data_IF_880315418278
#
_entry.id   IF_880315418278
#
_cell.length_a   1.000
_cell.length_b   1.000
_cell.length_c   1.000
_cell.angle_alpha   90.00
_cell.angle_beta   90.00
_cell.angle_gamma   90.00
#
_symmetry.space_group_name_H-M   'P 1'
#
loop_
_entity.id
_entity.type
_entity.pdbx_description
1 polymer ?
#
# COMPACT_ATOMS: atom_id res chain seq x y z
N UNK A 1 6.08 6.41 9.23
CA UNK A 1 5.25 7.83 8.64
C UNK A 1 6.56 8.42 8.17
N UNK A 2 6.22 10.54 7.24
CA UNK A 2 7.18 10.74 7.04
C UNK A 2 6.79 11.24 6.08
N UNK A 3 7.62 12.40 5.59
CA UNK A 3 7.69 13.41 4.56
C UNK A 3 8.50 12.56 3.03
N UNK A 4 7.50 12.44 2.22
CA UNK A 4 7.84 11.44 1.15
C UNK A 4 8.88 12.07 0.28
N UNK A 5 9.62 12.95 0.27
CA UNK A 5 10.60 13.52 0.04
C UNK A 5 11.81 13.11 0.83
N UNK A 6 11.98 14.23 1.95
CA UNK A 6 12.89 13.98 2.91
C UNK A 6 13.07 12.66 3.75
N UNK A 7 12.21 12.00 3.94
CA UNK A 7 12.05 10.74 4.70
C UNK A 7 12.15 9.61 3.99
N UNK A 8 12.26 9.84 2.74
CA UNK A 8 11.89 7.96 2.14
C UNK A 8 12.59 7.30 1.97
N UNK A 9 14.01 7.89 2.52
CA UNK A 9 15.62 6.70 2.66
C UNK A 9 15.81 6.66 4.12
N UNK A 10 14.85 7.03 4.40
CA UNK A 10 15.09 6.77 6.33
C UNK A 10 14.48 5.26 7.13
N UNK A 11 13.85 4.12 5.81
CA UNK A 11 13.77 3.32 6.38
C UNK A 11 12.19 3.13 7.23
N UNK A 12 11.46 4.12 7.05
CA UNK A 12 9.65 4.53 7.20
C UNK A 12 8.65 3.45 6.55
N UNK A 13 8.18 2.63 7.84
CA UNK A 13 7.02 2.01 6.82
C UNK A 13 6.42 2.76 6.52
N UNK A 14 5.54 2.20 5.35
CA UNK A 14 4.80 2.31 5.04
C UNK A 14 3.22 1.86 5.36
N UNK A 15 2.59 2.19 6.04
CA UNK A 15 1.46 1.85 6.43
C UNK A 15 0.33 0.74 5.70
N UNK A 16 -0.08 1.08 4.11
CA UNK A 16 -0.74 0.75 3.26
C UNK A 16 0.00 -0.50 2.62
N UNK A 17 1.55 -0.45 2.63
CA UNK A 17 2.19 -1.42 2.41
C UNK A 17 2.54 -2.98 3.42
N UNK A 18 2.12 -2.31 4.55
CA UNK A 18 2.18 -3.32 5.71
C UNK A 18 0.93 -3.81 6.02
N UNK A 19 -0.03 -3.14 5.87
CA UNK A 19 -1.61 -3.67 5.94
C UNK A 19 -1.83 -4.97 4.47
N UNK A 20 -1.13 -4.56 3.42
CA UNK A 20 -1.40 -5.30 2.57
C UNK A 20 -0.68 -6.73 2.37
N UNK A 21 0.48 -6.50 2.90
CA UNK A 21 1.69 -7.84 3.40
C UNK A 21 0.74 -8.86 3.93
N UNK A 22 -0.32 -8.77 5.47
CA UNK A 22 -1.01 -9.49 5.72
C UNK A 22 -2.09 -9.78 4.89
N UNK A 23 -3.12 -9.11 4.47
CA UNK A 23 -4.37 -9.36 3.04
C UNK A 23 -3.96 -10.36 1.83
N UNK A 24 -2.66 -9.81 1.72
CA UNK A 24 -2.36 -11.07 0.67
C UNK A 24 -1.95 -12.84 1.64
N UNK A 25 -1.56 -12.34 2.19
CA UNK A 25 -1.21 -13.67 3.02
C UNK A 25 -2.48 -14.32 3.31
N UNK A 26 -3.11 -13.27 4.40
CA UNK A 26 -4.55 -14.49 4.65
C UNK A 26 -5.50 -14.43 3.02
N UNK A 27 -5.58 -13.81 2.36
CA UNK A 27 -6.34 -14.17 1.26
C UNK A 27 -5.63 -15.51 0.06
N UNK A 28 -4.68 -15.64 0.78
CA UNK A 28 -4.09 -16.92 -0.27
C UNK A 28 -4.70 -17.95 0.50
N UNK A 29 -4.50 -17.98 1.88
CA UNK A 29 -4.51 -18.78 3.23
C UNK A 29 -6.07 -19.25 3.32
N UNK A 30 -6.99 -18.29 3.60
CA UNK A 30 -8.62 -17.92 3.80
C UNK A 30 -9.32 -17.95 2.93
N UNK A 31 -10.38 -18.27 2.75
CA UNK A 31 -11.70 -17.74 1.88
C UNK A 31 -12.18 -16.35 2.31
N UNK A 32 -11.04 -15.30 2.26
CA UNK A 32 -11.40 -14.03 3.37
C UNK A 32 -11.83 -13.23 1.83
N UNK A 33 -13.11 -12.34 1.78
CA UNK A 33 -13.36 -10.94 1.40
C UNK A 33 -12.98 -10.01 1.91
N UNK A 34 -12.86 -8.81 0.81
CA UNK A 34 -12.40 -7.72 1.39
C UNK A 34 -13.57 -6.36 1.13
N UNK A 35 -14.05 -6.26 2.49
CA UNK A 35 -15.54 -5.21 2.38
C UNK A 35 -14.63 -3.74 2.04
N UNK A 36 -13.89 -2.75 2.92
CA UNK A 36 -13.22 -2.16 2.91
C UNK A 36 -12.10 -1.85 3.08
N UNK A 37 -11.17 -0.87 2.47
CA UNK A 37 -10.13 -0.09 2.58
C UNK A 37 -9.55 0.75 2.84
N UNK A 38 -8.85 1.30 3.77
CA UNK A 38 -8.25 2.82 3.16
C UNK A 38 -7.38 2.96 3.78
N UNK A 39 -6.17 3.78 3.57
CA UNK A 39 -5.00 4.20 4.37
C UNK A 39 -4.24 5.79 3.43
N UNK A 40 -3.84 6.46 4.76
CA UNK A 40 -3.09 7.85 4.11
C UNK A 40 -4.23 8.65 3.21
N UNK A 41 -3.76 10.12 3.43
CA UNK A 41 -4.65 11.14 3.13
C UNK A 41 -3.62 12.10 2.45
N UNK A 42 -2.61 12.22 2.43
CA UNK A 42 -1.42 13.44 1.96
C UNK A 42 -0.53 12.75 0.93
N UNK A 43 -0.33 13.10 -0.57
CA UNK A 43 0.51 12.38 -1.64
C UNK A 43 1.82 12.49 -0.92
N UNK A 44 2.46 13.63 -0.34
CA UNK A 44 3.90 14.07 0.14
C UNK A 44 4.05 13.36 1.20
N UNK A 45 2.90 12.73 1.55
CA UNK A 45 3.56 11.78 3.37
C UNK A 45 3.37 10.63 3.25
N UNK A 46 4.28 9.57 4.00
CA UNK A 46 4.24 8.24 3.99
C UNK A 46 3.06 7.69 4.81
N UNK A 47 2.22 7.58 4.02
CA UNK A 47 1.01 6.74 4.94
C UNK A 47 1.46 6.01 6.52
N UNK A 48 0.85 6.48 7.96
CA UNK A 48 1.12 5.82 9.07
C UNK A 48 -0.08 4.84 9.55
N UNK A 49 -0.97 4.86 8.60
CA UNK A 49 -2.21 4.38 9.43
C UNK A 49 -2.93 3.83 7.65
N UNK A 50 -3.50 2.74 8.29
CA UNK A 50 -4.42 1.90 7.26
C UNK A 50 -5.01 0.91 7.86
N UNK A 51 -6.54 0.35 7.19
CA UNK A 51 -6.82 -0.30 7.62
C UNK A 51 -8.05 -0.76 6.76
N UNK A 52 -8.69 -2.06 6.99
CA UNK A 52 -9.56 -2.78 6.47
C UNK A 52 -10.17 -3.47 7.01
N UNK A 53 -11.62 -3.93 6.36
CA UNK A 53 -12.37 -4.57 7.61
C UNK A 53 -12.98 -6.10 6.39
N UNK A 54 -12.77 -7.16 6.47
CA UNK A 54 -12.76 -8.50 5.54
C UNK A 54 -14.13 -9.08 6.71
N UNK A 55 -13.92 -10.15 5.80
CA UNK A 55 -14.78 -11.36 6.39
C UNK A 55 -14.58 -12.65 6.07
N UNK A 56 -13.94 -13.56 6.99
CA UNK A 56 -13.57 -14.91 6.64
C UNK A 56 -14.62 -15.94 7.35
N UNK A 57 -14.34 -17.17 7.07
CA UNK A 57 -15.41 -18.09 7.21
C UNK A 57 -15.24 -18.31 9.08
N UNK A 58 -16.48 -18.48 9.35
CA UNK A 58 -16.21 -18.21 11.00
C UNK A 58 -15.54 -19.08 11.45
N UNK A 59 -15.37 -20.57 10.88
CA UNK A 59 -14.36 -21.66 11.40
C UNK A 59 -13.12 -21.05 11.59
N UNK A 60 -12.60 -20.14 10.66
CA UNK A 60 -11.01 -19.78 10.74
C UNK A 60 -11.08 -18.82 11.25
N UNK A 61 -11.85 -17.74 12.45
CA UNK A 61 -12.06 -16.85 13.05
C UNK A 61 -10.55 -16.75 13.59
N UNK A 62 -10.16 -17.75 14.55
CA UNK A 62 -8.78 -18.09 15.50
C UNK A 62 -7.62 -18.04 14.90
N UNK A 63 -7.86 -19.05 13.75
CA UNK A 63 -6.64 -19.11 13.05
C UNK A 63 -6.09 -17.73 12.55
N UNK A 64 -7.16 -17.30 11.93
CA UNK A 64 -6.75 -15.66 11.82
C UNK A 64 -5.93 -14.58 12.39
N UNK A 65 -7.20 -15.06 13.60
CA UNK A 65 -6.24 -14.03 14.90
C UNK A 65 -4.60 -14.18 14.90
N UNK A 66 -4.61 -15.34 15.52
CA UNK A 66 -3.08 -16.13 15.68
C UNK A 66 -2.17 -15.82 14.35
N UNK A 67 -2.30 -16.08 13.12
CA UNK A 67 -1.72 -15.40 11.88
C UNK A 67 -1.17 -14.07 12.07
N UNK A 68 -2.75 -13.17 12.80
CA UNK A 68 -2.27 -11.76 12.63
C UNK A 68 -1.01 -11.00 14.01
N UNK A 69 -1.45 -11.92 14.84
CA UNK A 69 -0.42 -11.51 15.94
C UNK A 69 0.46 -11.93 16.00
N UNK A 70 1.29 -13.12 14.58
CA UNK A 70 2.47 -13.42 14.67
C UNK A 70 2.96 -12.47 13.54
N UNK A 71 2.21 -12.05 12.68
CA UNK A 71 2.76 -10.64 11.55
C UNK A 71 2.84 -9.85 12.16
N UNK A 72 2.01 -9.32 13.28
CA UNK A 72 2.23 -7.86 14.06
C UNK A 72 3.89 -8.21 15.29
N UNK A 73 3.65 -9.09 15.61
CA UNK A 73 5.26 -9.21 16.10
C UNK A 73 6.36 -9.25 15.25
N UNK A 74 6.39 -9.98 14.17
CA UNK A 74 7.41 -10.13 13.16
C UNK A 74 7.41 -8.57 12.39
N UNK A 75 6.57 -7.75 12.30
CA UNK A 75 7.02 -6.55 11.56
C UNK A 75 7.06 -5.66 12.70
N UNK A 76 6.73 -5.66 13.62
CA UNK A 76 7.08 -4.52 14.80
C UNK A 76 9.09 -4.76 15.44
N UNK A 77 9.47 -6.32 14.89
CA UNK A 77 10.84 -6.19 14.99
C UNK A 77 11.11 -5.93 14.04
N UNK A 78 10.51 -6.07 12.78
CA UNK A 78 11.67 -5.51 11.62
C UNK A 78 11.44 -3.84 11.34
N UNK A 79 11.03 -3.23 12.45
CA UNK A 79 10.86 -1.64 12.29
C UNK A 79 11.75 -1.71 13.47
N UNK A 80 11.51 -2.22 14.80
CA UNK A 80 12.06 -1.85 16.14
C UNK A 80 12.88 -0.23 16.21
N UNK A 81 13.65 -0.82 15.37
CA UNK A 81 14.98 0.50 15.52
C UNK A 81 13.83 2.13 14.77
N UNK A 82 13.22 2.23 14.01
CA UNK A 82 12.54 3.12 13.16
C UNK A 82 11.06 3.62 13.56
N UNK A 83 10.35 2.75 13.55
CA UNK A 83 8.66 2.60 14.15
C UNK A 83 8.42 1.98 15.40
N UNK A 84 9.15 3.01 16.63
CA UNK A 84 9.11 2.62 17.91
C UNK A 84 7.82 2.57 18.19
N UNK A 85 6.78 3.26 17.65
CA UNK A 85 5.32 3.25 18.33
C UNK A 85 4.39 2.40 17.57
N UNK A 86 4.61 1.44 16.86
CA UNK A 86 4.41 0.82 15.44
C UNK A 86 3.02 -0.04 16.59
N UNK A 87 1.72 0.13 15.92
CA UNK A 87 1.02 -0.81 16.79
C UNK A 87 -0.11 -1.32 15.58
N UNK A 88 -0.57 -2.69 16.19
CA UNK A 88 -1.35 -3.32 15.18
C UNK A 88 -2.88 -3.82 16.36
N UNK A 89 -3.91 -3.84 15.49
CA UNK A 89 -5.13 -4.54 16.27
C UNK A 89 -5.91 -4.74 14.86
N UNK A 90 -6.24 -5.85 15.91
CA UNK A 90 -7.75 -6.58 14.90
C UNK A 90 -9.01 -6.59 15.87
N UNK A 91 -10.09 -6.50 15.59
CA UNK A 91 -11.59 -6.08 16.39
C UNK A 91 -12.26 -6.85 15.10
N UNK A 92 -13.29 -7.68 15.89
CA UNK A 92 -14.16 -8.12 15.73
C UNK A 92 -15.51 -6.79 15.26
N UNK A 93 -15.66 -6.72 13.91
CA UNK A 93 -17.18 -5.99 13.12
C UNK A 93 -18.18 -6.85 12.85
N UNK A 94 -19.02 -5.53 12.89
CA UNK A 94 -20.54 -6.52 12.54
C UNK A 94 -20.33 -6.65 11.47
N UNK A 95 -21.85 -7.56 10.97
CA UNK A 95 -21.40 -8.40 9.66
C UNK A 95 -21.40 -7.46 8.59
N UNK A 96 -20.50 -7.83 7.52
CA UNK A 96 -20.19 -6.98 6.62
C UNK A 96 -21.81 -7.11 5.27
N UNK A 97 -22.57 -6.27 4.63
CA UNK A 97 -23.32 -5.82 4.03
C UNK A 97 -22.54 -6.47 2.79
N UNK A 98 -21.48 -5.96 2.00
CA UNK A 98 -20.90 -6.35 0.66
C UNK A 98 -19.79 -6.56 0.70
N UNK A 99 -18.98 -6.65 -0.24
CA UNK A 99 -17.66 -7.33 -0.48
C UNK A 99 -17.46 -7.15 -1.64
N UNK A 100 -16.33 -6.55 -2.33
CA UNK A 100 -15.68 -6.80 -3.72
C UNK A 100 -15.61 -8.36 -4.23
N UNK A 101 -15.47 -8.72 -5.33
CA UNK A 101 -15.37 -9.82 -5.64
C UNK A 101 -14.10 -10.45 -5.56
N UNK A 102 -13.70 -11.65 -5.42
CA UNK A 102 -12.27 -12.18 -5.52
C UNK A 102 -11.49 -11.53 -6.09
N UNK A 103 -11.97 -11.71 -7.65
CA UNK A 103 -11.05 -11.18 -9.01
C UNK A 103 -10.55 -9.81 -8.13
N UNK A 104 -11.41 -8.61 -8.48
CA UNK A 104 -11.15 -7.91 -8.42
C UNK A 104 -9.81 -7.33 -7.11
N UNK A 105 -9.91 -8.18 -5.47
CA UNK A 105 -9.42 -8.25 -4.88
C UNK A 105 -8.19 -8.91 -4.51
N UNK A 106 -8.05 -9.87 -5.28
CA UNK A 106 -7.20 -10.14 -5.25
C UNK A 106 -5.88 -9.38 -6.59
N UNK A 107 -6.10 -9.05 -7.44
CA UNK A 107 -5.87 -8.24 -8.60
C UNK A 107 -5.57 -6.96 -7.87
N UNK A 108 -6.14 -5.94 -6.77
CA UNK A 108 -5.59 -4.95 -6.25
C UNK A 108 -5.18 -5.41 -5.10
N UNK A 109 -4.93 -6.51 -4.17
CA UNK A 109 -4.06 -6.57 -3.11
C UNK A 109 -2.64 -7.35 -4.19
N UNK A 110 -2.83 -7.45 -5.20
CA UNK A 110 -1.03 -8.27 -5.54
C UNK A 110 -0.52 -6.42 -6.72
N UNK A 111 -1.44 -5.93 -6.93
CA UNK A 111 -1.16 -4.30 -7.50
C UNK A 111 -0.44 -3.65 -6.52
N UNK A 112 -0.99 -3.67 -5.16
CA UNK A 112 -0.19 -3.05 -3.99
C UNK A 112 0.55 -3.86 -3.36
N UNK A 113 0.85 -5.12 -3.24
CA UNK A 113 2.01 -5.84 -2.89
C UNK A 113 3.30 -5.69 -3.95
N UNK A 114 2.79 -5.48 -5.42
CA UNK A 114 4.03 -5.44 -6.22
C UNK A 114 4.21 -4.14 -7.14
N UNK A 115 3.82 -3.51 -6.60
CA UNK A 115 4.20 -1.96 -7.22
C UNK A 115 5.13 -1.46 -6.34
N UNK A 116 5.99 -0.94 -6.82
CA UNK A 116 7.29 -0.39 -6.20
C UNK A 116 6.75 0.82 -5.24
N UNK A 117 7.91 1.17 -4.20
CA UNK A 117 7.48 1.88 -3.25
C UNK A 117 8.90 2.22 -2.12
N UNK A 118 9.36 3.63 -2.61
CA UNK A 118 10.80 3.51 -2.09
C UNK A 118 11.57 4.44 -2.97
N UNK A 119 12.97 4.33 -2.29
CA UNK A 119 14.07 4.60 -2.87
C UNK A 119 14.39 3.83 -4.23
N UNK A 120 13.70 4.43 -5.80
CA UNK A 120 14.08 3.61 -6.80
C UNK A 120 15.64 3.69 -7.62
N UNK A 121 16.09 4.85 -7.23
CA UNK A 121 17.48 5.46 -7.40
C UNK A 121 18.39 6.48 -6.59
N UNK A 122 19.67 6.09 -6.37
CA UNK A 122 20.10 6.97 -5.46
C UNK A 122 21.13 7.85 -6.84
N UNK A 123 21.58 9.34 -6.47
CA UNK A 123 22.34 10.23 -6.98
C UNK A 123 23.66 9.32 -7.47
N UNK A 124 23.70 9.22 -8.80
CA UNK A 124 24.89 8.95 -9.58
C UNK A 124 26.22 10.22 -9.00
N UNK A 125 26.07 11.24 -8.59
CA UNK A 125 26.36 12.76 -8.68
C UNK A 125 26.85 12.81 -7.14
N UNK A 126 26.06 12.59 -6.48
CA UNK A 126 25.89 13.28 -5.20
C UNK A 126 25.88 12.28 -3.95
N UNK A 127 26.91 11.56 -3.04
CA UNK A 127 26.74 10.19 -2.61
C UNK A 127 25.88 11.09 -1.34
N UNK A 128 25.12 9.70 -1.12
CA UNK A 128 23.76 9.98 -0.20
C UNK A 128 22.12 10.60 -1.00
N UNK A 129 22.21 11.25 -1.33
CA UNK A 129 20.95 12.19 -2.43
C UNK A 129 20.36 10.89 -2.80
N UNK A 130 18.78 11.24 -2.67
CA UNK A 130 18.05 10.04 -3.62
C UNK A 130 17.67 10.94 -4.90
N UNK A 131 18.26 10.34 -5.92
CA UNK A 131 17.33 10.83 -7.25
C UNK A 131 15.88 10.84 -7.54
N UNK A 132 15.66 9.45 -7.30
CA UNK A 132 14.37 8.95 -7.38
C UNK A 132 13.48 8.21 -6.84
N UNK A 133 12.79 8.49 -6.28
CA UNK A 133 11.44 7.67 -5.41
C UNK A 133 10.06 7.40 -5.86
N UNK A 134 9.28 6.68 -5.22
CA UNK A 134 7.94 6.80 -5.54
C UNK A 134 7.41 6.53 -3.95
N UNK A 135 6.07 6.74 -3.55
CA UNK A 135 5.52 6.52 -2.30
C UNK A 135 4.10 5.95 -2.72
N UNK A 136 3.80 5.04 -2.08
CA UNK A 136 2.23 4.61 -2.43
C UNK A 136 1.36 5.94 -1.19
N UNK A 137 1.14 6.61 -2.00
CA UNK A 137 0.49 7.89 -0.60
C UNK A 137 -0.25 7.67 -0.19
N UNK A 138 -2.23 7.26 -0.60
CA UNK A 138 -3.29 6.75 -0.38
C UNK A 138 -4.05 5.70 -0.95
N UNK A 139 -4.47 5.19 -0.43
CA UNK A 139 -5.62 4.28 -0.18
C UNK A 139 -6.81 4.56 -0.22
N UNK A 140 -7.97 4.63 -1.01
CA UNK A 140 -9.55 5.01 -0.67
C UNK A 140 -10.57 4.19 -1.36
N UNK A 141 -11.20 4.30 -0.91
CA UNK A 141 -12.63 3.31 -1.10
C UNK A 141 -14.22 4.20 -0.72
N UNK A 142 -14.46 4.82 -1.98
CA UNK A 142 -15.77 5.01 -1.70
C UNK A 142 -16.46 4.89 -3.06
N UNK A 143 -18.00 4.65 -3.37
CA UNK A 143 -19.03 5.10 -4.15
C UNK A 143 -18.58 3.89 -5.27
N UNK A 144 -17.85 2.03 -4.64
CA UNK A 144 -18.18 1.50 -4.80
C UNK A 144 -16.42 1.15 -5.59
N UNK A 145 -15.77 2.37 -6.18
CA UNK A 145 -14.40 2.48 -6.46
C UNK A 145 -13.26 2.60 -5.08
N UNK A 146 -12.13 1.99 -5.56
CA UNK A 146 -10.97 1.92 -4.75
C UNK A 146 -10.33 2.99 -5.50
N UNK A 147 -9.63 3.93 -5.37
CA UNK A 147 -8.33 5.07 -5.55
C UNK A 147 -7.28 5.04 -4.75
N UNK A 148 -6.40 4.41 -5.85
CA UNK A 148 -5.28 4.94 -5.01
C UNK A 148 -3.68 5.85 -5.70
N UNK A 149 -3.42 6.58 -4.79
CA UNK A 149 -2.34 7.62 -5.26
C UNK A 149 -1.06 7.47 -4.95
N UNK A 150 -0.01 7.37 -5.99
CA UNK A 150 1.05 7.61 -5.81
C UNK A 150 1.58 8.51 -6.11
N UNK A 151 3.18 9.21 -5.27
CA UNK A 151 3.79 10.75 -6.01
C UNK A 151 5.14 9.86 -6.06
N UNK A 152 5.48 10.26 -7.53
CA UNK A 152 7.10 10.19 -7.76
C UNK A 152 8.16 11.28 -7.56
N UNK A 153 9.38 11.33 -7.17
CA UNK A 153 10.07 12.46 -6.85
C UNK A 153 11.33 11.72 -8.04
N UNK A 154 11.72 13.03 -8.50
CA UNK A 154 13.12 12.77 -9.33
C UNK A 154 13.70 14.22 -9.96
N UNK A 155 14.85 14.23 -9.59
CA UNK A 155 15.74 15.17 -10.15
C UNK A 155 16.08 14.82 -11.59
N UNK A 156 15.86 13.48 -12.01
CA UNK A 156 16.11 13.22 -13.41
C UNK A 156 14.74 12.70 -14.21
N UNK A 157 14.12 13.62 -15.52
CA UNK A 157 13.03 13.50 -16.14
C UNK A 157 13.36 12.34 -16.68
N UNK A 158 14.12 11.26 -17.01
CA UNK A 158 14.04 9.86 -17.63
C UNK A 158 13.67 9.32 -16.32
N UNK A 159 14.63 9.35 -15.02
CA UNK A 159 14.22 8.24 -14.37
C UNK A 159 12.97 8.18 -13.44
N UNK A 160 12.26 9.86 -13.55
CA UNK A 160 10.94 9.81 -12.88
C UNK A 160 9.90 9.03 -13.91
N UNK A 161 10.28 9.21 -15.22
CA UNK A 161 9.42 8.60 -16.23
C UNK A 161 9.86 7.15 -16.05
N UNK A 162 10.75 6.49 -15.92
CA UNK A 162 10.76 5.20 -15.43
C UNK A 162 9.92 4.55 -14.57
N UNK A 163 10.21 5.28 -13.44
CA UNK A 163 9.51 4.83 -12.43
C UNK A 163 7.99 5.17 -11.93
N UNK A 164 7.53 6.13 -13.26
CA UNK A 164 5.86 5.94 -13.30
C UNK A 164 5.38 5.08 -14.12
N UNK A 165 6.20 4.95 -15.35
CA UNK A 165 5.78 3.62 -16.33
C UNK A 165 5.60 2.35 -15.42
N UNK A 166 6.57 2.19 -14.55
CA UNK A 166 6.76 1.03 -14.16
C UNK A 166 5.33 0.70 -13.26
N UNK A 167 5.52 1.69 -11.74
CA UNK A 167 3.67 1.69 -11.61
C UNK A 167 2.71 1.50 -12.59
N UNK A 168 2.49 2.20 -12.96
CA UNK A 168 1.47 2.44 -14.24
C UNK A 168 1.16 0.80 -14.67
N UNK A 169 2.30 0.20 -15.46
CA UNK A 169 2.52 -1.13 -15.93
C UNK A 169 1.98 -2.02 -15.22
N UNK A 170 2.11 -1.75 -13.48
CA UNK A 170 1.78 -2.91 -12.54
C UNK A 170 -0.28 -2.50 -12.12
N UNK A 171 -0.31 -1.31 -12.55
CA UNK A 171 -1.69 -1.23 -11.94
C UNK A 171 -3.00 -1.54 -13.24
N UNK A 172 -2.01 -1.70 -14.90
CA UNK A 172 -2.85 -1.67 -15.89
C UNK A 172 -2.79 -2.86 -15.72
N UNK A 173 -2.05 -4.15 -15.55
CA UNK A 173 -2.24 -5.15 -15.47
C UNK A 173 -3.03 -5.37 -14.39
N UNK A 174 -3.28 -4.84 -13.42
CA UNK A 174 -4.37 -5.56 -12.55
C UNK A 174 -5.57 -5.06 -13.00
N UNK A 175 -5.82 -4.40 -14.11
CA UNK A 175 -7.36 -3.99 -14.61
C UNK A 175 -7.33 -2.61 -14.20
N UNK A 176 -6.48 -1.85 -13.54
CA UNK A 176 -7.35 -0.15 -13.38
C UNK A 176 -6.89 0.64 -14.56
N UNK A 177 -7.73 1.86 -14.45
CA UNK A 177 -7.47 2.79 -15.34
C UNK A 177 -6.31 4.00 -14.26
N UNK A 178 -5.14 4.41 -15.40
CA UNK A 178 -4.68 5.09 -14.92
C UNK A 178 -4.16 6.70 -15.06
N UNK A 179 -4.75 7.44 -14.63
CA UNK A 179 -4.45 8.75 -14.87
C UNK A 179 -2.56 9.36 -14.06
N UNK A 180 -1.76 10.37 -15.59
CA UNK A 180 -1.10 10.86 -14.41
C UNK A 180 -1.28 11.80 -14.15
N UNK A 181 -1.01 12.82 -13.17
CA UNK A 181 -1.35 14.05 -12.84
C UNK A 181 -0.30 14.98 -13.42
N UNK A 182 -0.38 16.34 -13.92
CA UNK A 182 0.47 17.41 -14.58
C UNK A 182 0.47 17.97 -12.97
N UNK A 183 1.63 18.82 -13.21
CA UNK A 183 2.67 19.62 -12.44
C UNK A 183 3.17 19.28 -10.90
N UNK A 184 2.49 18.25 -10.22
CA UNK A 184 2.98 17.85 -9.38
C UNK A 184 2.76 16.20 -9.60
N UNK A 185 4.20 15.48 -9.30
CA UNK A 185 4.07 13.80 -9.89
C UNK A 185 2.96 13.02 -9.57
N UNK A 186 1.58 12.54 -9.68
CA UNK A 186 0.12 12.00 -8.91
C UNK A 186 0.45 10.84 -9.93
N UNK A 187 -0.16 9.93 -9.14
CA UNK A 187 -1.13 8.73 -9.89
C UNK A 187 -2.08 8.66 -8.94
N UNK A 188 -3.30 8.07 -9.84
CA UNK A 188 -4.32 8.09 -9.42
C UNK A 188 -5.21 6.73 -10.13
N UNK A 189 -4.62 5.32 -9.98
CA UNK A 189 -5.25 4.05 -10.38
C UNK A 189 -6.07 4.08 -9.78
N UNK A 190 -7.66 3.74 -11.05
CA UNK A 190 -8.61 3.38 -10.10
C UNK A 190 -9.05 2.09 -10.44
N UNK A 191 -8.83 1.14 -9.36
CA UNK A 191 -9.54 0.10 -9.42
C UNK A 191 -11.33 -0.10 -9.45
N UNK A 192 -12.09 -0.95 -10.14
CA UNK A 192 -13.46 -0.45 -10.11
C UNK A 192 -13.32 -2.31 -9.42
N UNK A 193 -14.63 -2.15 -8.61
CA UNK A 193 -14.76 -3.66 -8.07
C UNK A 193 -16.02 -4.35 -8.52
#
# INVERSE_FOLDING_TARGET
GGHSGDDINKGHANANKVLNRFLCTAAEKYDLYLSYIEGGNKHNAIPREAMAICAVPWKDKEDVRVDFNVFAAEVEAEYAAIETKARFTMESADAIASAMDKATMQNLLRALHGVFNGVFAMSNDVPGLVETSSNLASVRMADGEVKIVLSQRSSSASGKKDVADSVRAVFELAGAEVEVGEGYPGWKPNAKS
#
